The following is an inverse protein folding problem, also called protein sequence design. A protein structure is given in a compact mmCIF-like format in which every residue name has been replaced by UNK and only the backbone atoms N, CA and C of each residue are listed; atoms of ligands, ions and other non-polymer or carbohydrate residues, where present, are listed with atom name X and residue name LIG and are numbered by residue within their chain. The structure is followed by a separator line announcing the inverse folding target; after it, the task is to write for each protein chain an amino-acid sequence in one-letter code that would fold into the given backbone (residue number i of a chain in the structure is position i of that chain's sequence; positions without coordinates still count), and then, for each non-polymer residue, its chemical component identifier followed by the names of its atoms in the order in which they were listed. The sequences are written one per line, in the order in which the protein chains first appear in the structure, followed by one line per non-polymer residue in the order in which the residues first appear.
data_IF_653486769848
#
_entry.id   IF_653486769848
#
_cell.length_a   1.000
_cell.length_b   1.000
_cell.length_c   1.000
_cell.angle_alpha   90.00
_cell.angle_beta   90.00
_cell.angle_gamma   90.00
#
_symmetry.space_group_name_H-M   'P 1'
#
loop_
_entity.id
_entity.type
_entity.pdbx_description
1 polymer ?
#
# COMPACT_ATOMS: atom_id res chain seq x y z
N UNK A 1 -26.76 -9.48 -4.08
CA UNK A 1 -26.50 -9.24 -5.34
C UNK A 1 -26.63 -7.65 -5.88
N UNK A 2 -28.15 -8.04 -6.60
CA UNK A 2 -28.38 -6.73 -7.19
C UNK A 2 -28.64 -5.14 -6.09
N UNK A 3 -28.80 -5.14 -5.35
CA UNK A 3 -28.80 -3.98 -4.64
C UNK A 3 -26.86 -3.49 -4.44
N UNK A 4 -26.18 -4.73 -4.44
CA UNK A 4 -24.69 -4.36 -4.19
C UNK A 4 -24.18 -2.95 -5.43
N UNK A 5 -24.71 -4.00 -6.51
CA UNK A 5 -24.23 -3.16 -8.02
C UNK A 5 -24.89 -1.74 -8.14
N UNK A 6 -26.29 -2.09 -7.51
CA UNK A 6 -26.77 -0.21 -7.61
C UNK A 6 -25.72 0.74 -6.71
N UNK A 7 -25.48 0.44 -5.55
CA UNK A 7 -24.69 0.84 -4.36
C UNK A 7 -23.00 1.30 -5.55
N UNK A 8 -22.76 0.52 -5.72
CA UNK A 8 -21.61 -0.08 -6.84
C UNK A 8 -21.79 1.04 -7.89
N UNK A 9 -22.46 1.01 -8.39
CA UNK A 9 -23.14 2.08 -9.75
C UNK A 9 -23.05 3.86 -8.91
N UNK A 10 -23.89 4.02 -7.92
CA UNK A 10 -23.78 5.30 -7.06
C UNK A 10 -22.35 6.24 -6.80
N UNK A 11 -21.52 4.54 -6.29
CA UNK A 11 -20.01 5.57 -6.13
C UNK A 11 -19.34 5.32 -7.44
N UNK A 12 -19.45 5.02 -8.71
CA UNK A 12 -18.97 5.06 -9.89
C UNK A 12 -17.81 4.32 -10.07
N UNK A 13 -17.74 3.39 -8.99
CA UNK A 13 -16.76 1.90 -9.53
C UNK A 13 -16.94 1.01 -10.03
N UNK A 14 -18.30 0.23 -11.13
CA UNK A 14 -18.65 -0.27 -11.39
C UNK A 14 -17.75 -1.06 -12.41
N UNK A 15 -16.99 -0.03 -13.11
CA UNK A 15 -16.06 -0.40 -14.06
C UNK A 15 -14.86 -1.03 -13.15
N UNK A 16 -14.48 -1.22 -12.25
CA UNK A 16 -13.54 -1.67 -11.40
C UNK A 16 -13.98 -3.12 -10.88
N UNK A 17 -14.92 -3.59 -10.92
CA UNK A 17 -16.06 -4.66 -10.39
C UNK A 17 -16.02 -5.72 -11.21
N UNK A 18 -15.56 -7.00 -11.52
CA UNK A 18 -15.89 -8.37 -12.18
C UNK A 18 -16.76 -9.33 -11.40
N UNK A 19 -17.94 -9.16 -11.50
CA UNK A 19 -18.35 -10.99 -11.13
C UNK A 19 -17.63 -12.13 -11.08
N UNK A 20 -17.55 -12.25 -10.13
CA UNK A 20 -16.81 -14.10 -10.58
C UNK A 20 -17.29 -15.25 -9.53
N UNK A 21 -17.88 -15.93 -10.33
CA UNK A 21 -18.31 -17.45 -9.72
C UNK A 21 -17.40 -17.95 -8.94
N UNK A 22 -15.77 -18.32 -9.95
CA UNK A 22 -15.00 -19.07 -9.42
C UNK A 22 -13.99 -18.32 -8.23
N UNK A 23 -14.55 -17.85 -7.71
CA UNK A 23 -13.88 -17.03 -6.30
C UNK A 23 -14.48 -17.23 -5.24
N UNK A 24 -14.02 -18.35 -5.01
CA UNK A 24 -14.63 -19.22 -3.13
C UNK A 24 -12.86 -19.21 -2.07
N UNK A 25 -13.08 -18.64 -1.67
CA UNK A 25 -12.06 -18.27 -0.49
C UNK A 25 -12.56 -18.10 1.03
N UNK A 26 -11.89 -18.54 1.77
CA UNK A 26 -12.43 -18.33 3.20
C UNK A 26 -14.06 -18.54 3.58
N UNK A 27 -14.05 -19.55 3.08
CA UNK A 27 -15.73 -20.93 3.44
C UNK A 27 -15.91 -21.10 4.69
N UNK A 28 -14.77 -21.34 5.39
CA UNK A 28 -14.76 -21.21 6.86
C UNK A 28 -15.97 -20.36 7.71
N UNK A 29 -15.07 -19.07 7.58
CA UNK A 29 -15.83 -17.72 8.29
C UNK A 29 -16.74 -16.68 7.42
N UNK A 30 -16.74 -16.60 5.67
CA UNK A 30 -17.29 -15.81 5.01
C UNK A 30 -18.71 -16.38 5.05
N UNK A 31 -19.88 -15.29 5.10
CA UNK A 31 -21.61 -15.59 5.34
C UNK A 31 -21.94 -15.09 4.23
N UNK A 32 -21.15 -14.28 3.56
CA UNK A 32 -22.11 -13.06 2.46
C UNK A 32 -21.26 -12.90 1.62
N UNK A 33 -20.96 -11.54 1.32
CA UNK A 33 -20.32 -11.33 -0.29
C UNK A 33 -18.15 -11.67 -0.17
N UNK A 34 -17.90 -11.85 -0.73
CA UNK A 34 -16.20 -12.43 -0.98
C UNK A 34 -15.96 -11.51 -1.76
N UNK A 35 -14.71 -10.96 -1.60
CA UNK A 35 -14.23 -9.99 -2.60
C UNK A 35 -12.92 -10.08 -2.81
N UNK A 36 -11.99 -9.99 -3.79
CA UNK A 36 -10.43 -9.73 -3.82
C UNK A 36 -10.12 -8.46 -4.84
N UNK A 37 -9.33 -8.11 -4.61
CA UNK A 37 -8.44 -7.00 -5.61
C UNK A 37 -7.27 -7.36 -5.83
N UNK A 38 -7.33 -7.53 -7.45
CA UNK A 38 -6.31 -7.86 -8.49
C UNK A 38 -5.36 -6.74 -8.69
N UNK A 39 -4.42 -6.92 -9.28
CA UNK A 39 -3.62 -5.92 -9.81
C UNK A 39 -3.97 -6.29 -11.24
N UNK A 40 -3.84 -5.33 -12.65
CA UNK A 40 -4.07 -5.82 -13.64
C UNK A 40 -2.85 -4.81 -14.76
N UNK A 41 -1.80 -5.80 -15.05
CA UNK A 41 -0.72 -5.30 -15.71
C UNK A 41 -1.50 -5.26 -17.14
N UNK A 42 -0.75 -3.23 -17.30
CA UNK A 42 -1.50 -3.22 -18.69
C UNK A 42 0.26 -3.05 -19.69
N UNK A 43 0.02 -4.10 -20.27
CA UNK A 43 0.59 -4.71 -21.58
C UNK A 43 1.42 -3.61 -22.21
N UNK A 44 1.00 -2.61 -22.28
CA UNK A 44 2.45 -1.10 -22.74
C UNK A 44 3.69 -1.68 -22.03
N UNK A 45 4.12 -1.76 -20.84
CA UNK A 45 5.02 -1.91 -20.44
C UNK A 45 6.13 -3.34 -20.41
N UNK A 46 5.28 -4.03 -21.22
CA UNK A 46 6.09 -5.97 -20.72
C UNK A 46 7.27 -6.09 -21.98
N UNK A 47 7.25 -4.98 -22.99
CA UNK A 47 8.02 -4.85 -24.08
C UNK A 47 9.51 -5.19 -23.73
N UNK A 48 10.07 -4.83 -22.67
CA UNK A 48 11.58 -5.19 -22.63
C UNK A 48 12.32 -5.84 -21.29
N UNK A 49 11.70 -7.45 -21.20
CA UNK A 49 13.28 -8.40 -21.05
C UNK A 49 12.94 -9.67 -21.25
N UNK A 50 13.49 -9.99 -22.33
CA UNK A 50 14.12 -11.18 -22.42
C UNK A 50 13.72 -12.69 -22.22
N UNK A 51 12.88 -13.22 -22.52
CA UNK A 51 13.56 -15.08 -23.25
C UNK A 51 13.87 -15.60 -21.78
N UNK A 52 13.03 -15.44 -21.39
CA UNK A 52 13.30 -17.32 -20.37
C UNK A 52 11.45 -17.36 -19.58
N UNK A 53 11.27 -18.58 -20.35
CA UNK A 53 9.78 -19.15 -19.54
C UNK A 53 9.80 -19.34 -18.20
N UNK A 54 9.13 -18.27 -17.43
CA UNK A 54 8.37 -18.12 -16.44
C UNK A 54 7.35 -17.62 -16.20
N UNK A 55 6.23 -18.26 -15.82
CA UNK A 55 4.61 -18.34 -16.08
C UNK A 55 4.64 -16.74 -15.94
N UNK A 56 3.51 -15.91 -16.48
CA UNK A 56 3.60 -14.76 -16.10
C UNK A 56 3.11 -14.41 -15.29
N UNK A 57 3.84 -13.66 -14.31
CA UNK A 57 3.88 -13.40 -13.10
C UNK A 57 2.09 -12.81 -12.57
N UNK A 58 1.59 -13.72 -12.09
CA UNK A 58 0.48 -14.30 -11.83
C UNK A 58 -0.33 -12.04 -11.51
N UNK A 59 -0.89 -12.07 -11.50
CA UNK A 59 -1.09 -10.55 -10.91
C UNK A 59 -1.99 -10.80 -10.05
N UNK A 60 -1.27 -10.35 -8.65
CA UNK A 60 -1.16 -11.34 -7.66
C UNK A 60 -2.15 -10.81 -7.05
N UNK A 61 -3.49 -11.45 -5.75
CA UNK A 61 -4.70 -10.20 -5.15
C UNK A 61 -3.67 -9.35 -4.01
N UNK A 62 -4.15 -8.70 -3.77
CA UNK A 62 -2.92 -7.67 -3.42
C UNK A 62 -4.19 -6.87 -1.87
N UNK A 63 -5.42 -7.16 -2.78
CA UNK A 63 -6.65 -7.16 -0.92
C UNK A 63 -7.42 -8.09 -1.03
N UNK A 64 -8.26 -8.56 -0.32
CA UNK A 64 -9.84 -9.21 -0.01
C UNK A 64 -10.11 -9.33 1.09
N UNK A 65 -11.32 -9.61 1.15
CA UNK A 65 -12.27 -9.23 2.31
C UNK A 65 -13.65 -9.44 1.77
N UNK A 66 -14.46 -9.73 2.77
CA UNK A 66 -15.88 -10.34 2.91
C UNK A 66 -16.56 -9.99 3.91
N UNK A 67 -18.04 -10.27 3.84
CA UNK A 67 -19.00 -10.39 5.47
C UNK A 67 -18.75 -11.66 5.82
N UNK A 68 -18.70 -11.65 7.16
CA UNK A 68 -18.31 -13.09 8.26
C UNK A 68 -19.28 -12.40 9.37
N UNK A 69 -20.52 -12.83 9.57
CA UNK A 69 -21.77 -12.83 10.70
C UNK A 69 -21.56 -13.13 11.91
N UNK A 70 -20.58 -14.77 11.48
CA UNK A 70 -20.12 -15.68 12.54
C UNK A 70 -19.29 -15.46 13.37
N UNK A 71 -18.12 -14.92 12.60
CA UNK A 71 -17.01 -15.29 13.33
C UNK A 71 -17.23 -14.24 14.98
N UNK A 72 -17.76 -13.00 15.26
CA UNK A 72 -17.81 -12.63 16.51
C UNK A 72 -18.64 -13.15 17.32
N UNK A 73 -19.62 -13.84 17.06
CA UNK A 73 -20.82 -14.78 17.97
C UNK A 73 -19.60 -15.64 18.57
N UNK A 74 -18.49 -16.40 18.02
CA UNK A 74 -17.69 -17.60 18.45
C UNK A 74 -16.61 -17.20 19.93
N UNK A 75 -17.10 -15.86 20.19
CA UNK A 75 -15.93 -14.81 21.46
C UNK A 75 -17.16 -15.07 21.75
N UNK A 76 -18.45 -14.69 21.74
CA UNK A 76 -19.75 -13.71 22.81
C UNK A 76 -19.76 -14.93 23.83
N UNK A 77 -19.94 -14.61 25.13
CA UNK A 77 -20.40 -15.75 25.94
C UNK A 77 -21.81 -16.35 25.22
N UNK A 78 -23.03 -15.43 25.14
CA UNK A 78 -24.29 -15.69 24.75
C UNK A 78 -24.36 -16.13 23.68
N UNK A 79 -23.11 -16.11 22.63
CA UNK A 79 -23.34 -16.69 20.83
C UNK A 79 -24.27 -15.43 20.25
N UNK A 80 -24.11 -14.16 20.54
CA UNK A 80 -25.33 -13.14 20.03
C UNK A 80 -24.13 -12.85 18.85
N UNK A 81 -24.89 -13.30 17.28
CA UNK A 81 -24.18 -12.51 16.78
C UNK A 81 -23.44 -11.38 16.38
N UNK A 82 -22.84 -11.11 15.67
CA UNK A 82 -22.47 -9.43 15.14
C UNK A 82 -22.45 -9.41 13.82
N UNK A 83 -23.06 -9.02 12.73
CA UNK A 83 -22.84 -8.69 11.73
C UNK A 83 -21.49 -7.61 11.28
N UNK A 84 -20.62 -8.41 10.55
CA UNK A 84 -19.16 -7.66 10.05
C UNK A 84 -19.30 -7.91 8.66
N UNK A 85 -18.20 -6.78 7.75
CA UNK A 85 -17.68 -6.53 6.96
C UNK A 85 -16.38 -6.05 7.15
N UNK A 86 -15.85 -6.71 5.95
CA UNK A 86 -13.96 -5.77 6.56
C UNK A 86 -13.21 -6.14 4.87
N UNK A 87 -12.49 -5.37 5.19
CA UNK A 87 -11.37 -5.58 3.86
C UNK A 87 -10.10 -5.59 4.44
N UNK A 88 -9.12 -6.52 3.85
CA UNK A 88 -7.81 -6.53 4.63
C UNK A 88 -6.94 -6.34 2.99
N UNK A 89 -5.80 -5.61 3.07
CA UNK A 89 -4.86 -5.02 2.28
C UNK A 89 -3.49 -5.45 2.34
N UNK A 90 -2.70 -6.13 1.71
CA UNK A 90 -1.39 -7.08 1.61
C UNK A 90 -0.49 -5.84 1.16
N UNK A 91 -0.23 -5.33 2.66
CA UNK A 91 1.00 -4.43 2.50
C UNK A 91 2.36 -4.68 1.73
N UNK A 92 2.48 -5.83 2.23
CA UNK A 92 3.94 -6.40 1.63
C UNK A 92 4.31 -6.37 0.18
N UNK A 93 2.96 -7.01 -0.21
CA UNK A 93 2.72 -7.24 -1.80
C UNK A 93 2.61 -5.91 -2.56
N UNK A 94 2.36 -4.66 -1.88
CA UNK A 94 2.20 -3.52 -2.45
C UNK A 94 3.81 -2.50 -2.24
N UNK A 95 4.16 -2.58 -1.06
CA UNK A 95 5.34 -2.04 -1.19
C UNK A 95 6.90 -2.88 -2.26
N UNK A 96 6.53 -3.96 -2.54
CA UNK A 96 7.46 -4.98 -3.27
C UNK A 96 7.25 -4.41 -5.09
N UNK A 97 6.25 -4.09 -4.71
CA UNK A 97 5.93 -3.73 -6.17
C UNK A 97 6.24 -1.78 -6.42
N UNK A 98 6.40 -1.21 -5.36
CA UNK A 98 6.58 -0.01 -5.43
C UNK A 98 7.79 -0.04 -5.29
N UNK A 99 8.45 -0.70 -5.10
CA UNK A 99 10.14 -0.81 -5.01
C UNK A 99 10.53 -0.85 -6.42
N UNK A 100 10.25 -2.19 -7.09
CA UNK A 100 10.32 -2.92 -8.62
C UNK A 100 10.30 -1.64 -9.61
N UNK A 101 9.06 -0.36 -9.01
CA UNK A 101 8.48 0.54 -10.06
C UNK A 101 9.65 1.68 -9.90
N UNK A 102 10.39 1.88 -8.14
CA UNK A 102 11.22 2.84 -8.87
C UNK A 102 12.37 2.69 -8.35
N UNK A 103 12.50 0.81 -8.75
CA UNK A 103 14.30 0.79 -9.14
C UNK A 103 14.14 0.90 -10.87
N UNK A 104 13.16 1.05 -11.44
CA UNK A 104 12.49 0.97 -12.58
C UNK A 104 12.66 2.57 -12.96
N UNK A 105 12.28 3.43 -12.30
CA UNK A 105 11.83 4.68 -12.62
C UNK A 105 13.63 4.97 -12.40
N UNK A 106 14.66 4.98 -12.25
CA UNK A 106 16.00 5.52 -12.20
C UNK A 106 15.49 6.59 -11.08
N UNK A 107 14.85 6.89 -10.48
CA UNK A 107 14.54 7.84 -9.33
C UNK A 107 15.20 7.82 -8.00
N UNK A 108 16.20 8.12 -8.00
CA UNK A 108 16.66 7.76 -5.85
C UNK A 108 15.81 7.77 -5.21
N UNK A 109 15.02 7.21 -4.69
CA UNK A 109 14.52 7.25 -2.81
C UNK A 109 15.53 7.71 -2.09
N UNK A 110 14.82 9.36 -1.51
CA UNK A 110 15.49 9.96 -0.31
C UNK A 110 15.44 9.18 0.82
N UNK A 111 15.81 8.96 1.94
CA UNK A 111 15.86 8.18 2.83
C UNK A 111 15.90 9.00 4.46
N UNK A 112 15.76 10.43 4.05
CA UNK A 112 15.88 11.28 4.71
C UNK A 112 15.09 12.40 4.59
N UNK A 113 14.90 13.32 5.30
CA UNK A 113 13.74 14.34 5.18
C UNK A 113 14.82 15.72 4.73
N UNK A 114 16.17 16.05 5.06
CA UNK A 114 16.99 16.75 5.61
C UNK A 114 16.66 17.67 4.61
N UNK A 115 16.76 18.97 4.23
CA UNK A 115 16.27 20.13 3.36
C UNK A 115 18.05 20.72 3.48
N UNK A 116 18.54 21.16 4.35
CA UNK A 116 19.88 21.35 3.80
C UNK A 116 20.68 21.20 5.19
N UNK A 117 21.98 21.05 4.79
CA UNK A 117 23.39 20.39 5.35
C UNK A 117 24.06 21.95 5.12
N UNK A 118 24.20 22.10 6.61
CA UNK A 118 25.41 23.59 7.29
C UNK A 118 26.65 22.83 7.33
N UNK A 119 27.42 23.58 6.43
CA UNK A 119 28.81 23.53 6.12
C UNK A 119 29.69 24.54 5.81
N UNK A 120 31.00 24.47 6.48
CA UNK A 120 32.05 25.41 6.37
C UNK A 120 33.47 25.49 5.53
N UNK A 121 34.06 25.59 4.48
CA UNK A 121 35.30 25.39 3.99
C UNK A 121 36.31 25.60 4.73
N UNK A 122 35.92 26.63 5.68
CA UNK A 122 37.42 27.23 6.36
C UNK A 122 37.06 26.39 7.86
N UNK A 123 38.03 25.68 8.60
CA UNK A 123 38.89 25.43 9.53
C UNK A 123 38.19 26.47 11.00
N UNK A 124 38.36 26.11 11.72
CA UNK A 124 37.71 26.35 13.36
C UNK A 124 36.00 27.25 13.04
N UNK A 125 35.03 26.67 12.19
CA UNK A 125 34.03 27.32 11.90
C UNK A 125 32.69 26.58 12.82
N UNK A 126 33.40 25.28 13.66
CA UNK A 126 32.47 24.81 14.42
C UNK A 126 31.54 25.41 15.12
N UNK A 127 31.75 26.54 16.14
CA UNK A 127 30.68 27.51 16.88
C UNK A 127 29.71 27.78 16.33
N UNK A 128 29.83 28.37 15.02
CA UNK A 128 29.14 29.38 13.61
C UNK A 128 28.13 28.08 13.01
N UNK A 129 28.52 27.47 12.88
CA UNK A 129 27.87 26.13 11.94
C UNK A 129 27.00 25.60 13.44
N UNK A 130 26.89 25.25 14.79
CA UNK A 130 26.48 25.17 15.18
C UNK A 130 25.15 25.66 15.80
N UNK A 131 25.52 27.43 15.62
CA UNK A 131 25.03 28.30 16.29
C UNK A 131 23.67 28.49 15.11
N UNK A 132 24.21 28.23 13.83
CA UNK A 132 23.38 28.05 12.51
C UNK A 132 22.43 27.22 12.51
N UNK A 133 22.71 25.95 13.05
CA UNK A 133 22.23 24.87 13.25
C UNK A 133 20.98 24.85 14.26
N UNK A 134 21.09 25.50 15.14
CA UNK A 134 20.01 26.02 16.07
C UNK A 134 19.30 26.86 15.66
N UNK A 135 19.39 27.93 14.95
CA UNK A 135 18.66 28.54 14.01
C UNK A 135 17.48 28.04 13.22
N UNK A 136 17.90 27.77 12.31
CA UNK A 136 16.93 26.34 11.73
C UNK A 136 16.45 25.83 12.39
N UNK A 137 16.53 24.86 12.85
CA UNK A 137 16.09 23.76 13.75
C UNK A 137 14.62 24.45 14.82
N UNK A 138 14.93 25.80 15.77
CA UNK A 138 13.95 26.61 16.00
C UNK A 138 13.02 27.28 15.20
N UNK A 139 13.24 27.47 13.40
CA UNK A 139 12.80 27.72 12.81
C UNK A 139 11.91 26.34 11.74
N UNK A 140 11.90 25.56 12.41
CA UNK A 140 11.70 24.22 12.11
C UNK A 140 12.28 23.03 10.99
N UNK A 141 13.32 23.73 10.47
CA UNK A 141 13.65 23.40 8.89
C UNK A 141 14.80 22.43 9.71
N UNK A 142 14.91 20.91 8.79
CA UNK A 142 15.53 19.79 9.15
C UNK A 142 17.08 20.15 8.54
N UNK A 143 17.78 20.40 9.19
CA UNK A 143 19.27 20.20 8.83
C UNK A 143 20.05 18.68 9.02
N UNK A 144 21.19 18.98 8.42
CA UNK A 144 22.18 17.76 8.79
C UNK A 144 23.17 18.55 8.93
N UNK A 145 24.09 18.14 9.54
CA UNK A 145 25.94 18.83 9.90
C UNK A 145 26.42 17.72 9.88
N UNK A 146 27.70 18.02 9.63
CA UNK A 146 29.07 17.19 9.70
C UNK A 146 29.63 17.97 10.84
N UNK A 147 30.04 17.60 12.01
CA UNK A 147 31.03 17.38 13.25
C UNK A 147 32.47 17.75 12.47
#
# INVERSE_FOLDING_TARGET
MKSLFEYLHLFGVTDKISFDLSLARGLDYYTGVIYEAVLIQNQAESQQQNDHTEESVSVGSVAGGGRYDGLVGMFDPKGRKVPCVGVSIGIERIFSIMEQKAEASEAKIRTTETQVLVAAAQKKLLEERMKLISELWNAGIKVFYCA
#
